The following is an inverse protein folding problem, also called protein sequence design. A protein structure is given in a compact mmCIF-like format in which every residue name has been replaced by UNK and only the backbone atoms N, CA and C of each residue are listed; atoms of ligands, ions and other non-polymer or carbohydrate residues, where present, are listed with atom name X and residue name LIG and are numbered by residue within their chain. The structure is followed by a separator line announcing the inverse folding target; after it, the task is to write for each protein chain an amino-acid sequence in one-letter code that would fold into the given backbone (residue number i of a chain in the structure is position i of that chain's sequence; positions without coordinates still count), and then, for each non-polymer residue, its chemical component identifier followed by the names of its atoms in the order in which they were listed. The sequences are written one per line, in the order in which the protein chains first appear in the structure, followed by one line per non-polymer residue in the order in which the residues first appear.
data_IF_020649051394
#
_entry.id   IF_020649051394
#
_cell.length_a   1.000
_cell.length_b   1.000
_cell.length_c   1.000
_cell.angle_alpha   90.00
_cell.angle_beta   90.00
_cell.angle_gamma   90.00
#
_symmetry.space_group_name_H-M   'P 1'
#
loop_
_entity.id
_entity.type
_entity.pdbx_description
1 polymer ?
#
# COMPACT_ATOMS: atom_id res chain seq x y z
N UNK A 1 -15.20 -20.16 -3.71
CA UNK A 1 -14.42 -19.85 -2.49
C UNK A 1 -14.34 -18.22 -2.76
N UNK A 2 -15.23 -17.09 -1.84
CA UNK A 2 -15.58 -15.93 -2.04
C UNK A 2 -14.82 -15.17 -1.18
N UNK A 3 -13.64 -14.37 -1.76
CA UNK A 3 -12.72 -13.22 -0.39
C UNK A 3 -13.84 -12.72 -0.06
N UNK A 4 -13.90 -12.36 0.70
CA UNK A 4 -14.19 -11.14 1.72
C UNK A 4 -13.35 -9.84 1.07
N UNK A 5 -14.15 -8.98 -0.10
CA UNK A 5 -13.95 -7.47 -0.01
C UNK A 5 -14.39 -6.61 1.12
N UNK A 6 -13.61 -6.75 2.09
CA UNK A 6 -13.59 -6.11 3.18
C UNK A 6 -13.86 -4.73 2.78
N UNK A 7 -14.38 -3.90 2.75
CA UNK A 7 -14.23 -2.61 2.53
C UNK A 7 -13.85 -1.71 3.49
N UNK A 8 -13.04 -1.04 3.83
CA UNK A 8 -12.24 -0.32 4.77
C UNK A 8 -12.73 0.88 4.87
N UNK A 9 -14.30 0.51 5.66
CA UNK A 9 -14.73 2.02 6.01
C UNK A 9 -14.33 2.31 7.06
N UNK A 10 -13.45 3.32 7.01
CA UNK A 10 -13.01 4.47 8.05
C UNK A 10 -14.06 4.88 8.62
N UNK A 11 -13.49 4.76 9.91
CA UNK A 11 -15.31 5.05 10.97
C UNK A 11 -15.07 6.64 10.39
N UNK A 12 -15.92 6.75 10.23
CA UNK A 12 -16.49 8.90 10.76
C UNK A 12 -16.98 8.54 12.54
N UNK A 13 -16.08 9.29 12.89
CA UNK A 13 -15.93 9.38 14.29
C UNK A 13 -17.40 10.33 14.59
N UNK A 14 -18.29 9.43 14.69
CA UNK A 14 -20.28 9.68 15.31
C UNK A 14 -19.68 10.55 16.88
N UNK A 15 -19.62 11.53 16.33
CA UNK A 15 -19.91 12.58 17.99
C UNK A 15 -20.76 13.36 16.87
N UNK A 16 -22.43 12.82 17.76
CA UNK A 16 -23.60 13.29 17.04
C UNK A 16 -24.89 13.07 17.08
N UNK A 17 -25.77 11.96 17.56
CA UNK A 17 -26.64 11.01 17.45
C UNK A 17 -28.23 11.51 16.98
N UNK A 18 -27.96 13.07 16.14
CA UNK A 18 -29.27 13.64 15.63
C UNK A 18 -29.14 14.12 14.35
N UNK A 19 -28.63 13.84 13.29
CA UNK A 19 -28.72 14.27 12.27
C UNK A 19 -28.58 13.29 10.65
N UNK A 20 -28.92 12.10 10.71
CA UNK A 20 -29.07 11.06 9.80
C UNK A 20 -29.72 11.36 8.37
N UNK A 21 -30.54 12.86 8.12
CA UNK A 21 -31.02 13.16 7.24
C UNK A 21 -30.86 14.29 6.48
N UNK A 22 -29.96 15.22 6.98
CA UNK A 22 -29.27 16.15 6.39
C UNK A 22 -28.57 16.45 4.96
N UNK A 23 -29.39 16.55 3.66
CA UNK A 23 -28.49 16.72 2.44
C UNK A 23 -27.94 18.10 2.79
N UNK A 24 -25.90 17.74 2.19
CA UNK A 24 -25.59 18.73 2.67
C UNK A 24 -25.93 19.75 0.90
N UNK A 25 -25.84 21.15 1.08
CA UNK A 25 -26.15 22.16 0.10
C UNK A 25 -24.95 21.62 -0.70
N UNK A 26 -24.81 22.48 -1.90
CA UNK A 26 -24.22 22.37 -2.91
C UNK A 26 -22.61 23.08 -1.86
N UNK A 27 -22.49 23.95 -1.42
CA UNK A 27 -21.31 24.38 -0.83
C UNK A 27 -21.11 23.93 0.03
N UNK A 28 -21.36 23.32 1.11
CA UNK A 28 -20.84 22.17 1.88
C UNK A 28 -20.32 21.06 1.36
N UNK A 29 -20.65 20.45 -0.07
CA UNK A 29 -20.19 19.73 -0.48
C UNK A 29 -18.61 19.36 -1.09
N UNK A 30 -18.78 20.76 -1.66
CA UNK A 30 -17.45 21.26 -2.19
C UNK A 30 -16.23 21.58 -1.52
N UNK A 31 -16.79 22.04 -0.28
CA UNK A 31 -15.85 22.29 1.43
C UNK A 31 -15.55 20.76 1.46
N UNK A 32 -16.08 19.61 1.77
CA UNK A 32 -15.95 18.35 2.47
C UNK A 32 -15.47 17.64 0.77
N UNK A 33 -16.23 17.90 -0.07
CA UNK A 33 -14.57 16.87 -0.63
C UNK A 33 -13.09 17.78 -1.17
N UNK A 34 -13.25 19.22 -0.73
CA UNK A 34 -11.74 19.85 -0.57
C UNK A 34 -11.25 19.34 0.43
N UNK A 35 -11.92 19.24 1.91
CA UNK A 35 -11.66 18.82 2.96
C UNK A 35 -10.90 17.08 2.80
N UNK A 36 -11.76 16.49 2.36
CA UNK A 36 -11.32 14.98 2.23
C UNK A 36 -10.33 14.72 1.38
N UNK A 37 -9.91 15.69 -0.22
CA UNK A 37 -9.29 15.52 -1.08
C UNK A 37 -7.79 16.36 0.16
N UNK A 38 -7.63 17.37 0.72
CA UNK A 38 -6.29 17.69 1.23
C UNK A 38 -5.76 16.72 2.44
N UNK A 39 -6.66 16.35 3.41
CA UNK A 39 -7.10 14.89 3.98
C UNK A 39 -5.86 13.95 3.98
N UNK A 40 -6.45 13.31 2.55
CA UNK A 40 -6.38 12.13 1.98
C UNK A 40 -4.53 12.18 1.76
N UNK A 41 -3.99 13.52 0.92
CA UNK A 41 -3.01 13.69 0.25
C UNK A 41 -2.30 13.90 1.62
N UNK A 42 -2.33 14.02 2.64
CA UNK A 42 -1.38 14.98 3.88
C UNK A 42 -1.44 13.17 4.06
N UNK A 43 -2.11 12.47 4.35
CA UNK A 43 -2.34 10.94 4.58
C UNK A 43 -1.28 10.11 4.22
N UNK A 44 -1.95 10.11 2.39
CA UNK A 44 -0.80 9.33 1.20
C UNK A 44 1.07 9.63 1.78
N UNK A 45 1.17 11.09 1.74
CA UNK A 45 2.45 11.51 1.72
C UNK A 45 3.13 10.70 3.22
N UNK A 46 2.26 10.86 4.32
CA UNK A 46 2.95 10.12 5.51
C UNK A 46 2.92 8.53 5.19
N UNK A 47 1.96 8.11 4.88
CA UNK A 47 1.80 6.38 4.53
C UNK A 47 3.32 5.93 3.43
N UNK A 48 3.35 6.87 2.44
CA UNK A 48 4.33 6.50 1.47
C UNK A 48 5.79 7.23 2.16
N UNK A 49 5.84 7.68 3.49
CA UNK A 49 6.77 7.78 4.20
C UNK A 49 7.36 7.01 4.91
N UNK A 50 6.50 6.32 6.16
CA UNK A 50 6.58 5.19 6.63
C UNK A 50 6.93 4.58 6.08
N UNK A 51 6.48 3.43 4.78
CA UNK A 51 6.40 2.34 4.22
C UNK A 51 7.97 2.53 3.44
N UNK A 52 8.22 3.84 3.19
CA UNK A 52 9.48 4.04 2.21
C UNK A 52 10.76 3.76 3.19
N UNK A 53 10.48 4.30 4.77
CA UNK A 53 11.86 3.77 5.73
C UNK A 53 11.24 2.63 5.94
N UNK A 54 10.26 1.78 6.04
CA UNK A 54 10.48 -0.05 6.11
C UNK A 54 10.76 -0.82 5.27
N UNK A 55 11.09 -0.25 4.17
CA UNK A 55 11.93 -0.72 3.12
C UNK A 55 13.34 -1.04 2.78
N UNK A 56 13.88 0.82 3.10
CA UNK A 56 15.12 0.71 3.48
C UNK A 56 15.69 0.13 4.66
N UNK A 57 15.20 0.28 5.92
CA UNK A 57 15.30 -0.56 7.11
C UNK A 57 15.73 -2.26 6.67
N UNK A 58 14.67 -2.49 6.44
CA UNK A 58 14.74 -4.21 5.78
C UNK A 58 15.69 -4.48 4.66
N UNK A 59 15.88 -3.60 3.81
CA UNK A 59 16.88 -3.65 2.75
C UNK A 59 18.67 -3.57 3.38
N UNK A 60 18.35 -2.80 4.47
CA UNK A 60 19.80 -2.69 5.55
C UNK A 60 20.08 -3.77 6.12
N UNK A 61 19.23 -4.23 6.69
CA UNK A 61 19.43 -5.66 7.46
C UNK A 61 19.80 -6.86 6.55
N UNK A 62 19.11 -7.14 4.95
CA UNK A 62 19.54 -7.67 4.57
C UNK A 62 21.27 -7.48 3.99
N UNK A 63 21.68 -5.98 3.83
CA UNK A 63 22.72 -5.84 3.35
C UNK A 63 24.00 -6.13 4.47
N UNK A 64 23.71 -5.93 5.70
CA UNK A 64 24.10 -6.45 6.49
C UNK A 64 24.74 -8.41 6.28
N UNK A 65 23.86 -8.69 6.17
CA UNK A 65 23.73 -10.35 5.87
C UNK A 65 24.47 -10.66 4.58
N UNK A 66 25.11 -9.63 3.94
CA UNK A 66 25.71 -9.81 2.20
C UNK A 66 26.91 -10.61 2.41
N UNK A 67 27.68 -10.35 3.77
CA UNK A 67 28.84 -11.33 3.60
C UNK A 67 28.80 -12.97 4.90
N UNK A 68 27.33 -13.63 4.36
CA UNK A 68 27.00 -14.28 5.22
C UNK A 68 26.73 -15.52 3.68
N UNK A 69 26.73 -16.98 4.17
CA UNK A 69 26.72 -18.12 3.12
C UNK A 69 26.10 -17.93 2.23
N UNK A 70 25.61 -17.65 2.02
CA UNK A 70 23.92 -16.89 0.97
C UNK A 70 24.02 -15.61 -0.26
N UNK A 71 25.56 -15.16 -0.16
CA UNK A 71 25.19 -13.75 -1.19
C UNK A 71 24.40 -13.42 -2.36
N UNK A 72 24.02 -14.81 -2.93
CA UNK A 72 22.92 -15.12 -4.38
C UNK A 72 21.58 -14.40 -3.80
N UNK A 73 21.19 -14.95 -2.31
CA UNK A 73 20.05 -15.31 -2.49
C UNK A 73 19.78 -13.21 -1.41
N UNK A 74 20.78 -12.92 -0.93
CA UNK A 74 20.88 -11.61 -0.41
C UNK A 74 20.74 -10.95 -1.36
N UNK A 75 21.74 -10.47 -2.25
CA UNK A 75 21.55 -9.84 -3.84
C UNK A 75 19.82 -9.75 -4.42
N UNK A 76 19.43 -11.12 -4.50
CA UNK A 76 18.15 -11.29 -5.26
C UNK A 76 17.56 -10.57 -4.49
N UNK A 77 17.48 -10.26 -2.76
CA UNK A 77 15.99 -9.82 -2.04
C UNK A 77 16.33 -8.06 -2.25
N UNK A 78 18.10 -7.82 -1.78
CA UNK A 78 18.16 -6.44 -2.62
C UNK A 78 17.45 -5.54 -3.93
N UNK A 79 17.88 -6.25 -4.93
CA UNK A 79 16.92 -5.90 -6.17
C UNK A 79 15.90 -5.92 -5.62
N UNK A 80 14.57 -6.98 -5.31
CA UNK A 80 13.52 -6.94 -4.90
C UNK A 80 13.37 -5.50 -4.13
N UNK A 81 14.03 -4.88 -3.14
CA UNK A 81 13.85 -4.11 -2.43
C UNK A 81 14.09 -2.49 -3.15
N UNK A 82 14.87 -2.81 -4.34
CA UNK A 82 14.99 -1.64 -4.97
C UNK A 82 13.68 -1.81 -5.83
N UNK A 83 13.31 -2.78 -6.35
CA UNK A 83 11.89 -3.02 -7.35
C UNK A 83 10.91 -2.28 -6.77
N UNK A 84 10.58 -2.43 -5.30
CA UNK A 84 9.63 -1.61 -4.18
C UNK A 84 10.31 -0.58 -4.05
N UNK A 85 10.94 0.08 -4.20
CA UNK A 85 11.20 1.77 -4.28
C UNK A 85 10.77 2.53 -5.53
N UNK A 86 11.09 1.14 -6.47
CA UNK A 86 10.60 1.78 -7.84
C UNK A 86 8.96 1.85 -7.75
N UNK A 87 8.38 0.98 -7.26
CA UNK A 87 7.06 0.89 -7.42
C UNK A 87 6.11 1.95 -6.82
N UNK A 88 6.83 2.42 -5.15
CA UNK A 88 6.40 3.61 -4.56
C UNK A 88 6.58 4.95 -5.31
N UNK A 89 7.71 4.71 -6.21
CA UNK A 89 7.79 6.16 -6.79
C UNK A 89 7.51 6.00 -8.70
N UNK A 90 6.46 4.82 -8.67
CA UNK A 90 5.86 4.88 -9.72
C UNK A 90 6.40 5.21 -11.10
N UNK A 91 8.02 4.35 -10.79
CA UNK A 91 8.84 4.07 -12.46
C UNK A 91 9.76 3.35 -12.56
N UNK A 92 9.37 2.71 -13.86
CA UNK A 92 10.13 1.36 -14.52
C UNK A 92 10.12 0.16 -13.50
N UNK A 93 8.93 0.35 -12.65
CA UNK A 93 8.81 -1.13 -11.91
C UNK A 93 8.71 -2.22 -12.46
N UNK A 94 9.03 -3.31 -12.32
CA UNK A 94 8.53 -5.01 -12.29
C UNK A 94 7.34 -5.30 -11.60
N UNK A 95 6.63 -6.30 -12.34
CA UNK A 95 5.29 -6.38 -11.75
C UNK A 95 5.29 -6.90 -10.28
N UNK A 96 4.07 -6.52 -9.63
CA UNK A 96 3.96 -7.29 -8.37
C UNK A 96 3.57 -9.08 -8.34
N UNK A 97 2.98 -9.62 -9.25
CA UNK A 97 2.70 -10.91 -9.45
C UNK A 97 4.71 -11.82 -9.55
N UNK A 98 5.09 -11.03 -10.74
CA UNK A 98 6.88 -11.64 -10.93
C UNK A 98 7.75 -11.27 -9.82
N UNK A 99 7.33 -10.13 -8.71
CA UNK A 99 7.97 -9.67 -7.77
C UNK A 99 7.69 -10.80 -6.45
N UNK A 100 6.20 -11.09 -6.63
CA UNK A 100 6.13 -12.20 -5.23
C UNK A 100 6.81 -13.54 -5.68
N UNK A 101 6.72 -13.98 -7.21
CA UNK A 101 7.43 -15.36 -7.27
C UNK A 101 8.78 -15.59 -7.12
N UNK A 102 9.54 -14.05 -7.20
CA UNK A 102 11.53 -14.12 -7.29
C UNK A 102 11.26 -14.15 -5.60
N UNK A 103 10.44 -13.63 -4.53
CA UNK A 103 10.74 -13.20 -3.05
C UNK A 103 10.38 -14.86 -2.62
N UNK A 104 9.87 -16.06 -3.25
CA UNK A 104 9.70 -16.77 -2.60
C UNK A 104 10.55 -17.95 -3.10
N UNK A 105 11.63 -17.73 -3.75
CA UNK A 105 12.75 -18.31 -4.32
C UNK A 105 13.60 -18.32 -2.77
N UNK A 106 13.97 -17.57 -2.32
CA UNK A 106 14.54 -17.33 -1.09
C UNK A 106 14.02 -18.56 0.31
N UNK A 107 13.09 -18.45 0.68
CA UNK A 107 12.60 -19.03 1.59
C UNK A 107 12.35 -20.56 1.18
N UNK A 108 11.89 -20.61 -0.54
CA UNK A 108 11.51 -22.36 -1.48
C UNK A 108 12.92 -23.20 -0.71
N UNK A 109 13.87 -22.31 -0.89
CA UNK A 109 15.28 -23.20 -1.49
C UNK A 109 15.94 -23.06 -0.01
N UNK A 110 15.42 -22.52 0.76
CA UNK A 110 15.64 -22.73 2.79
C UNK A 110 14.87 -23.66 3.41
N UNK A 111 13.98 -23.71 2.97
CA UNK A 111 12.79 -25.17 3.28
C UNK A 111 13.78 -26.36 2.68
N UNK A 112 14.22 -26.69 1.87
CA UNK A 112 14.48 -27.58 0.83
C UNK A 112 16.36 -27.49 1.83
N UNK A 113 17.12 -26.71 1.97
CA UNK A 113 18.17 -27.07 2.59
C UNK A 113 18.13 -26.91 4.10
N UNK A 114 17.11 -27.47 4.65
CA UNK A 114 16.78 -27.27 6.16
C UNK A 114 17.35 -25.86 6.77
N UNK A 115 17.48 -24.51 6.46
CA UNK A 115 18.08 -23.65 6.73
C UNK A 115 17.17 -22.76 7.69
N UNK A 116 17.50 -21.59 8.23
CA UNK A 116 16.44 -20.81 8.97
C UNK A 116 15.32 -20.03 7.81
N UNK A 117 13.81 -20.57 7.68
CA UNK A 117 13.30 -20.00 6.79
C UNK A 117 12.57 -19.01 7.58
N UNK A 118 12.48 -18.52 8.63
CA UNK A 118 11.73 -17.79 9.06
C UNK A 118 11.99 -16.27 8.22
N UNK A 119 12.97 -16.24 8.45
CA UNK A 119 14.08 -14.69 8.04
C UNK A 119 14.01 -14.49 6.13
N UNK A 120 13.54 -14.90 5.58
CA UNK A 120 13.52 -15.40 4.06
C UNK A 120 12.03 -14.77 3.71
N UNK A 121 11.19 -15.23 5.12
CA UNK A 121 9.59 -14.92 4.35
C UNK A 121 9.13 -13.55 4.80
N UNK A 122 10.15 -12.06 5.39
CA UNK A 122 10.18 -10.93 5.86
C UNK A 122 9.81 -10.32 4.38
N UNK A 123 10.49 -10.57 3.64
CA UNK A 123 10.68 -9.83 1.77
C UNK A 123 8.47 -10.24 1.50
N UNK A 124 8.72 -11.38 1.43
CA UNK A 124 7.08 -11.43 1.17
C UNK A 124 6.58 -10.96 1.73
N UNK A 125 6.41 -10.54 3.08
CA UNK A 125 5.41 -9.66 3.88
C UNK A 125 5.52 -8.10 3.42
N UNK A 126 6.55 -7.89 2.99
CA UNK A 126 7.13 -6.18 3.06
C UNK A 126 6.12 -5.96 1.87
N UNK A 127 6.21 -7.30 0.79
CA UNK A 127 5.94 -6.45 -0.99
C UNK A 127 4.50 -6.63 -0.66
N UNK A 128 3.66 -7.27 0.51
CA UNK A 128 2.26 -7.65 0.82
C UNK A 128 1.79 -6.31 1.28
N UNK A 129 2.67 -5.28 2.18
CA UNK A 129 1.78 -4.05 2.76
C UNK A 129 2.15 -2.91 2.09
N UNK A 130 3.27 -3.01 0.95
CA UNK A 130 3.73 -2.14 0.08
C UNK A 130 2.57 -1.40 -0.62
N UNK A 131 2.12 -3.13 -1.71
CA UNK A 131 1.26 -3.14 -1.98
C UNK A 131 -0.09 -3.06 -1.83
N UNK A 132 -0.47 -3.49 -0.37
CA UNK A 132 -1.88 -2.79 0.32
C UNK A 132 -2.01 -1.39 0.44
N UNK A 133 -0.69 -0.71 0.97
CA UNK A 133 -0.71 0.47 0.91
C UNK A 133 -1.22 1.74 -0.32
N UNK A 134 -0.29 1.18 -1.65
CA UNK A 134 -0.81 1.42 -3.08
C UNK A 134 -2.10 1.21 -3.27
N UNK A 135 -2.29 0.03 -3.41
CA UNK A 135 -3.81 0.01 -3.22
C UNK A 135 -5.40 0.64 -2.56
N UNK A 136 -4.60 1.04 -1.68
CA UNK A 136 -5.29 1.75 -0.54
C UNK A 136 -5.13 3.57 -0.90
N UNK A 137 -4.54 3.70 -1.31
CA UNK A 137 -4.02 4.88 -1.66
C UNK A 137 -4.65 5.30 -3.33
N UNK A 138 -4.57 4.51 -4.18
CA UNK A 138 -5.58 4.04 -5.39
C UNK A 138 -6.70 4.64 -5.42
N UNK A 139 -7.44 3.44 -4.34
CA UNK A 139 -8.93 3.87 -4.15
C UNK A 139 -9.32 4.81 -3.68
N UNK A 140 -8.49 5.38 -2.66
CA UNK A 140 -8.69 6.97 -2.09
C UNK A 140 -9.15 7.74 -3.04
N UNK A 141 -7.94 7.92 -3.99
CA UNK A 141 -8.24 8.55 -5.33
C UNK A 141 -9.41 8.57 -6.19
N UNK A 142 -9.86 7.70 -6.73
CA UNK A 142 -11.13 6.56 -7.01
C UNK A 142 -12.15 7.00 -6.18
N UNK A 143 -12.15 7.12 -5.21
CA UNK A 143 -13.05 7.04 -4.50
C UNK A 143 -13.88 8.88 -4.55
N UNK A 144 -13.04 9.85 -3.94
CA UNK A 144 -13.03 11.30 -4.41
C UNK A 144 -13.36 11.72 -5.51
N UNK A 145 -12.84 11.15 -6.51
CA UNK A 145 -13.45 11.16 -8.10
C UNK A 145 -14.77 10.78 -8.28
N UNK A 146 -15.13 9.79 -7.85
CA UNK A 146 -16.55 9.31 -7.96
C UNK A 146 -17.69 10.17 -6.81
N UNK A 147 -17.07 10.97 -6.30
CA UNK A 147 -18.12 11.56 -5.31
C UNK A 147 -18.39 13.15 -6.10
N UNK A 148 -17.28 13.50 -7.00
CA UNK A 148 -16.98 14.75 -7.73
C UNK A 148 -17.93 14.64 -8.83
N UNK A 149 -17.82 12.98 -9.60
CA UNK A 149 -18.57 12.85 -10.55
C UNK A 149 -20.28 13.17 -10.14
N UNK A 150 -20.61 12.36 -9.07
CA UNK A 150 -21.98 12.85 -8.78
C UNK A 150 -22.31 13.33 -8.23
N UNK A 151 -21.53 14.55 -7.99
CA UNK A 151 -21.81 16.15 -7.82
C UNK A 151 -22.22 16.47 -9.03
N UNK A 152 -21.71 16.39 -10.36
CA UNK A 152 -22.04 17.07 -11.99
C UNK A 152 -23.58 16.68 -12.13
N UNK A 153 -23.61 14.53 -11.83
CA UNK A 153 -25.06 14.58 -12.74
C UNK A 153 -26.17 15.06 -11.65
N UNK A 154 -25.71 15.39 -10.30
CA UNK A 154 -26.93 15.94 -9.61
C UNK A 154 -27.50 17.32 -9.92
N UNK A 155 -26.70 17.97 -10.75
CA UNK A 155 -26.81 19.64 -11.13
C UNK A 155 -26.99 19.75 -12.40
N UNK A 156 -27.13 18.41 -13.13
CA UNK A 156 -27.32 18.25 -14.81
C UNK A 156 -28.86 17.66 -15.23
N UNK A 157 -29.75 17.13 -14.19
CA UNK A 157 -31.09 16.24 -13.91
C UNK A 157 -32.31 17.40 -13.62
#
# INVERSE_FOLDING_TARGET
MNSLRQRITRPFRDDDEDDDNHIPDQQEQEELINKLRTENAQSDVQAIRTIQIVVVLSAIAHLLLLFTPAPALTLLVLLIHVNLILHIHHVAQVSYPLTYALSLVAPTLCLFLGSPVAWWCVTPVIIFVVQSIQDGIDRGTESIAALEAMKYHALGA
#
